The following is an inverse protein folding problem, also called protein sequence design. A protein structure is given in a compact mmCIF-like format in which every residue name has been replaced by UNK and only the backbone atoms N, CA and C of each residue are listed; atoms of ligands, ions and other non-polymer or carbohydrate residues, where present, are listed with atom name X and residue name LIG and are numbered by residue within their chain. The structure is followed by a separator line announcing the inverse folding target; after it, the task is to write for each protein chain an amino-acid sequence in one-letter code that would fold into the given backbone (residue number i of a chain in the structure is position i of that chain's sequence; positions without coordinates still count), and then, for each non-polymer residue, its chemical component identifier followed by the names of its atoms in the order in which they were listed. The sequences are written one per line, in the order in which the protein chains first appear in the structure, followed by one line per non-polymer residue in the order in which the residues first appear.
data_IF_288892819591
#
_entry.id   IF_288892819591
#
_cell.length_a   1.000
_cell.length_b   1.000
_cell.length_c   1.000
_cell.angle_alpha   90.00
_cell.angle_beta   90.00
_cell.angle_gamma   90.00
#
_symmetry.space_group_name_H-M   'P 1'
#
loop_
_entity.id
_entity.type
_entity.pdbx_description
1 polymer ?
#
# COMPACT_ATOMS: atom_id res chain seq x y z
N UNK A 1 22.54 -4.25 11.51
CA UNK A 1 22.14 -3.62 12.37
C UNK A 1 21.06 -3.74 12.71
N UNK A 2 20.17 -4.37 13.54
CA UNK A 2 19.33 -4.89 14.05
C UNK A 2 18.70 -3.67 15.33
N UNK A 3 17.34 -3.37 14.32
CA UNK A 3 16.23 -2.41 14.74
C UNK A 3 15.31 -2.78 15.83
N UNK A 4 15.30 -3.84 16.15
CA UNK A 4 14.39 -4.65 17.41
C UNK A 4 13.12 -4.25 17.00
N UNK A 5 13.14 -4.74 15.21
CA UNK A 5 11.44 -4.27 14.72
C UNK A 5 11.27 -6.12 14.16
N UNK A 6 9.87 -6.24 14.39
CA UNK A 6 9.46 -7.62 14.16
C UNK A 6 8.78 -7.38 13.25
N UNK A 7 8.80 -7.83 12.09
CA UNK A 7 8.26 -8.35 10.46
C UNK A 7 6.79 -9.39 11.01
N UNK A 8 5.44 -9.39 10.56
CA UNK A 8 4.92 -9.72 10.08
C UNK A 8 4.32 -10.48 8.78
N UNK A 9 4.46 -11.10 7.96
CA UNK A 9 3.74 -11.52 7.04
C UNK A 9 2.76 -11.80 6.68
N UNK A 10 1.26 -11.39 6.81
CA UNK A 10 -0.10 -12.01 6.77
C UNK A 10 -0.66 -12.68 6.00
N UNK A 11 -0.90 -13.91 5.59
CA UNK A 11 -2.03 -14.34 4.43
C UNK A 11 -3.23 -14.55 4.47
N UNK A 12 -3.68 -12.81 4.49
CA UNK A 12 -4.82 -12.42 4.13
C UNK A 12 -5.91 -13.59 2.85
N UNK A 13 -6.96 -13.25 3.08
CA UNK A 13 -8.25 -13.60 2.34
C UNK A 13 -7.57 -13.21 0.94
N UNK A 14 -7.70 -14.08 0.02
CA UNK A 14 -6.96 -14.06 -1.67
C UNK A 14 -5.89 -14.40 -1.66
N UNK A 15 -5.15 -14.53 -0.50
CA UNK A 15 -3.60 -15.14 -0.51
C UNK A 15 -3.89 -16.14 -1.38
N UNK A 16 -2.18 -16.37 -2.52
CA UNK A 16 -1.96 -17.59 -3.01
C UNK A 16 -1.42 -18.77 -2.04
N UNK A 17 -1.47 -20.31 -2.35
CA UNK A 17 -1.12 -21.75 -1.57
C UNK A 17 -1.79 -22.04 -0.98
N UNK A 18 -3.33 -21.82 -0.24
CA UNK A 18 -4.32 -21.95 0.19
C UNK A 18 -5.92 -23.02 -0.68
N UNK A 19 -5.33 -22.52 -2.20
CA UNK A 19 -6.31 -23.40 -2.83
C UNK A 19 -7.19 -22.08 -3.73
N UNK A 20 -7.92 -22.91 -4.34
CA UNK A 20 -8.64 -21.87 -5.77
C UNK A 20 -9.64 -21.39 -4.68
N UNK A 21 -10.53 -21.81 -3.77
CA UNK A 21 -11.54 -21.13 -2.75
C UNK A 21 -10.98 -19.76 -2.28
N UNK A 22 -9.92 -20.17 -2.17
CA UNK A 22 -9.00 -19.34 -0.65
C UNK A 22 -8.68 -18.23 -1.68
N UNK A 23 -8.29 -18.38 -3.05
CA UNK A 23 -7.78 -17.10 -4.16
C UNK A 23 -8.99 -16.49 -4.35
N UNK A 24 -10.45 -16.38 -3.97
CA UNK A 24 -11.46 -16.18 -4.71
C UNK A 24 -11.96 -15.48 -3.85
N UNK A 25 -11.37 -15.60 -2.42
CA UNK A 25 -12.63 -15.07 -1.38
C UNK A 25 -12.50 -13.06 -1.00
N UNK A 26 -11.76 -12.63 -1.89
CA UNK A 26 -11.16 -11.06 -2.15
C UNK A 26 -11.64 -10.89 -3.42
N UNK A 27 -11.94 -11.47 -4.89
CA UNK A 27 -12.32 -10.65 -5.54
C UNK A 27 -13.37 -9.97 -5.99
N UNK A 28 -13.50 -9.06 -6.98
CA UNK A 28 -14.33 -8.30 -7.12
C UNK A 28 -15.08 -7.46 -6.40
N UNK A 29 -15.89 -7.14 -5.70
CA UNK A 29 -16.76 -6.63 -4.41
C UNK A 29 -16.53 -6.57 -3.04
N UNK A 30 -15.63 -7.86 -3.01
CA UNK A 30 -15.36 -8.43 -1.67
C UNK A 30 -13.62 -8.00 -1.28
N UNK A 31 -13.25 -7.00 -2.30
CA UNK A 31 -11.97 -6.80 -1.78
C UNK A 31 -11.34 -6.08 -0.53
N UNK A 32 -12.30 -5.18 0.12
CA UNK A 32 -12.13 -4.98 1.04
C UNK A 32 -12.19 -5.55 2.44
N UNK A 33 -12.62 -7.42 2.16
CA UNK A 33 -12.83 -8.61 2.76
C UNK A 33 -11.35 -8.58 3.43
N UNK A 34 -10.52 -8.12 2.42
CA UNK A 34 -8.89 -8.74 2.38
C UNK A 34 -8.11 -7.32 3.65
N UNK A 35 -8.65 -6.32 3.66
CA UNK A 35 -8.32 -5.39 4.50
C UNK A 35 -8.80 -5.47 5.85
N UNK A 36 -10.05 -6.19 5.93
CA UNK A 36 -10.50 -6.35 7.74
C UNK A 36 -9.77 -7.30 8.07
N UNK A 37 -8.78 -8.48 7.42
CA UNK A 37 -7.84 -9.31 8.08
C UNK A 37 -7.07 -8.04 8.97
N UNK A 38 -6.45 -7.58 8.24
CA UNK A 38 -5.53 -6.82 8.80
C UNK A 38 -6.08 -5.66 9.76
N UNK A 39 -7.27 -5.64 9.56
CA UNK A 39 -8.02 -4.86 10.98
C UNK A 39 -7.94 -6.16 12.28
N UNK A 40 -8.42 -6.83 11.83
CA UNK A 40 -7.86 -8.32 12.78
C UNK A 40 -6.40 -8.46 13.24
N UNK A 41 -5.82 -8.33 12.61
CA UNK A 41 -4.68 -8.63 12.95
C UNK A 41 -3.80 -7.19 13.66
N UNK A 42 -4.50 -6.42 13.42
CA UNK A 42 -3.69 -5.03 14.80
C UNK A 42 -4.77 -5.21 15.89
N UNK A 43 -5.75 -5.91 15.46
CA UNK A 43 -6.74 -6.68 17.41
C UNK A 43 -5.58 -7.68 18.02
N UNK A 44 -5.12 -8.80 17.08
CA UNK A 44 -4.67 -9.52 17.84
C UNK A 44 -3.25 -8.85 18.36
N UNK A 45 -2.48 -7.89 17.50
CA UNK A 45 -1.26 -7.37 18.04
C UNK A 45 -1.29 -6.89 19.53
N UNK A 46 -2.24 -6.33 19.23
CA UNK A 46 -2.36 -5.39 20.90
C UNK A 46 -2.53 -6.86 22.27
N UNK A 47 -3.05 -7.69 21.89
CA UNK A 47 -3.08 -8.72 22.75
C UNK A 47 -1.70 -9.44 22.92
N UNK A 48 -0.69 -8.83 22.24
CA UNK A 48 0.43 -9.76 22.38
C UNK A 48 1.12 -8.73 23.39
N UNK A 49 1.92 -9.62 24.38
CA UNK A 49 2.84 -9.00 25.36
C UNK A 49 4.49 -8.68 24.95
N UNK A 50 5.18 -8.92 23.63
CA UNK A 50 5.82 -9.08 23.37
C UNK A 50 6.22 -8.08 22.08
N UNK A 51 5.07 -7.69 21.55
CA UNK A 51 4.79 -6.65 20.33
C UNK A 51 4.07 -5.03 21.08
N UNK A 52 4.85 -4.22 21.09
CA UNK A 52 4.43 -2.60 20.93
C UNK A 52 3.29 -2.17 20.22
N UNK A 53 2.05 -2.26 20.29
CA UNK A 53 0.94 -1.82 18.97
C UNK A 53 1.13 -0.41 19.21
N UNK A 54 1.60 0.17 19.83
CA UNK A 54 1.67 1.72 19.27
C UNK A 54 2.62 2.20 18.44
N UNK A 55 3.54 0.97 17.92
CA UNK A 55 4.32 1.63 16.94
C UNK A 55 4.33 -0.01 15.55
N UNK A 56 2.97 0.55 15.20
CA UNK A 56 3.21 -0.55 14.17
C UNK A 56 3.19 0.41 12.53
N UNK A 57 4.00 -0.35 11.57
CA UNK A 57 4.66 0.60 10.57
C UNK A 57 3.88 -0.76 9.52
N UNK A 58 2.76 0.20 8.91
CA UNK A 58 2.48 -0.95 7.40
C UNK A 58 3.10 -0.82 6.10
N UNK A 59 3.68 -1.91 5.26
CA UNK A 59 4.23 -1.93 4.14
C UNK A 59 3.68 -2.70 3.14
N UNK A 60 3.94 -2.63 1.91
CA UNK A 60 3.67 -3.71 1.14
C UNK A 60 3.94 -2.96 -0.49
N UNK A 61 3.92 -4.18 -1.53
CA UNK A 61 4.52 -3.52 -2.77
C UNK A 61 3.05 -4.05 -3.61
N UNK A 62 3.02 -3.05 -4.77
CA UNK A 62 1.92 -3.57 -6.29
C UNK A 62 0.49 -3.40 -5.28
N UNK A 63 -0.05 -4.65 -5.61
CA UNK A 63 -1.19 -4.92 -4.58
C UNK A 63 -1.13 -5.20 -3.28
N UNK A 64 0.11 -5.78 -2.57
CA UNK A 64 0.32 -4.83 -1.25
C UNK A 64 0.60 -3.23 -0.60
N UNK A 65 1.06 -2.57 -1.44
CA UNK A 65 0.64 -1.13 -1.65
C UNK A 65 -0.32 -0.61 -1.58
N UNK A 66 -1.53 -1.41 -2.44
CA UNK A 66 -3.29 -0.87 -1.88
C UNK A 66 -3.47 -1.40 -1.10
N UNK A 67 -2.82 -2.51 -0.33
CA UNK A 67 -3.34 -2.61 0.96
C UNK A 67 -2.74 -1.63 1.83
N UNK A 68 -1.22 -1.22 2.13
CA UNK A 68 -0.33 -0.35 2.79
C UNK A 68 -1.93 1.08 2.84
N UNK A 69 -1.66 1.33 1.24
CA UNK A 69 -2.87 2.59 1.28
C UNK A 69 -4.30 2.49 2.10
N UNK A 70 -4.67 1.34 1.62
CA UNK A 70 -6.61 0.98 2.11
C UNK A 70 -6.13 0.95 3.96
N UNK A 71 -5.04 0.16 4.32
CA UNK A 71 -5.14 0.20 5.51
C UNK A 71 -4.67 1.61 6.32
N UNK A 72 -4.18 2.77 5.66
CA UNK A 72 -3.49 3.65 6.01
C UNK A 72 -4.89 4.64 6.31
N UNK A 73 -5.85 4.12 5.34
CA UNK A 73 -7.12 5.12 5.18
C UNK A 73 -7.89 5.03 6.20
N UNK A 74 -7.88 3.55 6.73
CA UNK A 74 -9.20 2.59 7.24
C UNK A 74 -8.95 2.61 8.93
N UNK A 75 -7.55 2.60 9.05
CA UNK A 75 -6.83 2.34 10.38
C UNK A 75 -6.00 3.27 10.50
N UNK A 76 -5.67 4.50 10.23
CA UNK A 76 -5.04 5.50 10.39
C UNK A 76 -4.50 5.38 12.05
N UNK A 77 -5.31 5.23 12.95
CA UNK A 77 -5.30 5.76 14.45
C UNK A 77 -4.42 4.40 14.92
N UNK A 78 -4.52 3.32 14.17
CA UNK A 78 -3.78 2.30 15.00
C UNK A 78 -2.16 1.90 14.36
N UNK A 79 -1.67 2.58 13.24
CA UNK A 79 -0.31 2.90 13.04
C UNK A 79 0.31 4.00 13.01
N UNK A 80 1.30 4.12 13.07
CA UNK A 80 2.75 5.22 13.20
C UNK A 80 2.95 5.46 11.92
N UNK A 81 3.16 4.76 11.07
CA UNK A 81 3.43 5.30 9.64
C UNK A 81 3.15 4.19 8.72
N UNK A 82 3.21 4.20 7.39
CA UNK A 82 2.86 3.40 6.32
C UNK A 82 3.77 3.75 5.37
N UNK A 83 4.33 2.99 4.30
CA UNK A 83 5.42 2.87 3.30
C UNK A 83 4.49 2.13 2.06
N UNK A 84 4.19 2.51 0.94
CA UNK A 84 3.36 2.12 -0.19
C UNK A 84 4.68 1.81 -1.44
N UNK A 85 4.93 0.95 -1.88
CA UNK A 85 6.01 0.47 -2.77
C UNK A 85 4.99 0.25 -4.29
N UNK A 86 5.02 1.33 -5.23
CA UNK A 86 4.47 1.22 -6.20
C UNK A 86 2.95 0.78 -6.29
N UNK A 87 2.33 1.31 -5.36
CA UNK A 87 0.73 0.58 -5.04
C UNK A 87 -0.61 1.64 -6.25
N UNK A 88 -1.41 0.86 -5.78
CA UNK A 88 -3.04 0.92 -6.56
C UNK A 88 -3.24 2.06 -5.58
N UNK A 89 -3.76 3.47 -6.15
CA UNK A 89 -4.58 4.33 -5.73
C UNK A 89 -5.63 4.38 -5.82
N UNK A 90 -6.33 3.49 -7.02
CA UNK A 90 -7.50 3.70 -6.97
C UNK A 90 -7.45 2.92 -8.63
N UNK A 91 -8.25 2.19 -8.18
CA UNK A 91 -8.60 0.36 -9.20
C UNK A 91 -9.03 1.22 -10.88
N UNK A 92 -10.12 2.27 -10.42
CA UNK A 92 -10.25 2.41 -12.14
C UNK A 92 -9.09 2.79 -12.85
N UNK A 93 -8.26 4.09 -12.05
CA UNK A 93 -6.87 4.70 -13.00
C UNK A 93 -6.60 3.90 -13.31
N UNK A 94 -6.08 2.82 -12.39
CA UNK A 94 -5.11 1.84 -12.64
C UNK A 94 -5.27 1.28 -13.77
N UNK A 95 -6.81 0.63 -13.71
CA UNK A 95 -6.97 -0.41 -14.98
C UNK A 95 -7.08 0.43 -16.63
N UNK A 96 -7.69 1.47 -16.09
CA UNK A 96 -7.59 2.38 -17.69
C UNK A 96 -5.99 2.58 -18.07
N UNK A 97 -5.00 2.70 -17.37
CA UNK A 97 -3.52 3.74 -17.07
C UNK A 97 -2.24 2.38 -17.68
N UNK A 98 -2.69 0.97 -16.80
CA UNK A 98 -1.96 -0.38 -17.11
C UNK A 98 -2.31 -0.54 -18.47
N UNK A 99 -0.80 -1.33 -18.68
CA UNK A 99 0.14 -1.88 -19.90
C UNK A 99 -1.07 -2.76 -20.69
N UNK A 100 -1.83 -2.49 -21.78
CA UNK A 100 -2.97 -3.36 -22.56
C UNK A 100 -3.08 -4.96 -22.05
N UNK A 101 -1.61 -5.64 -22.04
CA UNK A 101 -1.95 -7.16 -22.43
C UNK A 101 -2.04 -7.54 -20.83
N UNK A 102 -2.51 -6.41 -19.72
CA UNK A 102 -2.50 -7.06 -18.18
C UNK A 102 -3.76 -6.84 -18.29
N UNK A 103 -4.52 -6.00 -18.36
CA UNK A 103 -5.91 -5.38 -18.21
C UNK A 103 -6.94 -6.37 -17.96
N UNK A 104 -7.09 -7.56 -18.57
CA UNK A 104 -7.73 -8.64 -18.81
C UNK A 104 -7.89 -9.46 -17.89
N UNK A 105 -6.85 -9.91 -17.94
CA UNK A 105 -6.22 -10.26 -16.49
C UNK A 105 -6.25 -9.88 -15.25
N UNK A 106 -6.24 -8.33 -14.82
CA UNK A 106 -6.62 -7.88 -13.53
C UNK A 106 -8.07 -7.74 -13.24
N UNK A 107 -8.95 -7.50 -14.87
CA UNK A 107 -10.67 -7.09 -14.53
C UNK A 107 -11.07 -8.73 -14.30
N UNK A 108 -10.28 -10.04 -14.82
CA UNK A 108 -10.88 -11.20 -13.96
C UNK A 108 -10.56 -11.54 -12.59
N UNK A 109 -10.04 -10.76 -11.82
CA UNK A 109 -9.57 -10.56 -10.41
C UNK A 109 -10.29 -9.56 -9.52
N UNK A 110 -9.65 -8.41 -10.05
CA UNK A 110 -10.70 -7.22 -9.29
C UNK A 110 -11.68 -6.52 -9.91
N UNK A 111 -11.94 -6.95 -10.70
CA UNK A 111 -13.32 -6.41 -11.39
C UNK A 111 -13.42 -5.98 -12.64
N UNK A 112 -14.20 -5.19 -13.44
CA UNK A 112 -14.34 -4.41 -14.89
C UNK A 112 -14.54 -3.30 -14.36
N UNK A 113 -13.50 -2.35 -14.51
CA UNK A 113 -13.75 -0.77 -14.62
C UNK A 113 -14.87 0.00 -15.32
N UNK A 114 -15.42 -0.95 -16.49
CA UNK A 114 -16.41 -0.59 -17.74
C UNK A 114 -17.69 -0.72 -17.10
N UNK A 115 -17.74 -1.59 -16.15
CA UNK A 115 -18.83 -1.86 -15.26
C UNK A 115 -19.31 -0.90 -14.36
N UNK A 116 -20.57 0.04 -14.64
CA UNK A 116 -21.11 1.00 -13.73
C UNK A 116 -20.98 0.86 -12.27
N UNK A 117 -21.31 -0.27 -12.21
CA UNK A 117 -21.67 -0.89 -10.56
C UNK A 117 -20.53 -1.21 -9.93
N UNK A 118 -19.50 -1.30 -10.66
CA UNK A 118 -17.73 -2.06 -10.85
C UNK A 118 -17.22 -0.80 -10.17
N UNK A 119 -17.31 0.43 -10.90
CA UNK A 119 -16.68 1.53 -11.14
C UNK A 119 -17.34 2.07 -9.64
N UNK A 120 -18.54 2.21 -9.57
CA UNK A 120 -19.17 3.26 -8.71
C UNK A 120 -18.25 2.17 -7.27
N UNK A 121 -18.34 0.71 -6.75
CA UNK A 121 -17.56 -0.13 -5.96
C UNK A 121 -15.92 1.13 -5.75
N UNK A 122 -15.33 0.19 -7.05
CA UNK A 122 -13.84 1.02 -6.89
C UNK A 122 -13.98 2.09 -6.49
N UNK A 123 -14.75 3.38 -7.01
CA UNK A 123 -14.79 4.84 -6.08
C UNK A 123 -15.13 5.08 -4.62
N UNK A 124 -16.10 3.79 -4.01
CA UNK A 124 -16.07 3.65 -3.11
C UNK A 124 -14.78 3.24 -1.94
N UNK A 125 -14.28 2.23 -2.84
CA UNK A 125 -13.20 1.95 -1.47
C UNK A 125 -12.03 2.37 -2.09
N UNK A 126 -11.72 3.50 -3.01
CA UNK A 126 -10.13 3.88 -3.43
C UNK A 126 -9.89 4.49 -2.01
N UNK A 127 -8.43 4.17 -2.18
CA UNK A 127 -7.68 5.34 -1.09
C UNK A 127 -7.57 6.60 -1.27
N UNK A 128 -7.36 6.46 -2.40
CA UNK A 128 -7.17 8.45 -3.03
C UNK A 128 -8.04 8.87 -2.98
N UNK A 129 -9.69 9.01 -2.49
CA UNK A 129 -10.52 9.40 -2.01
C UNK A 129 -11.17 9.11 -0.92
N UNK A 130 -10.25 8.60 -0.14
CA UNK A 130 -10.15 8.81 1.30
C UNK A 130 -8.54 9.23 1.81
N UNK A 131 -8.23 9.88 1.32
CA UNK A 131 -6.90 10.36 1.47
C UNK A 131 -6.45 11.42 2.82
N UNK A 132 -7.69 12.69 2.69
CA UNK A 132 -7.66 13.52 3.83
C UNK A 132 -7.65 12.30 5.49
N UNK A 133 -7.78 11.38 5.09
CA UNK A 133 -7.83 10.18 6.47
C UNK A 133 -6.56 10.08 6.77
N UNK A 134 -5.38 10.29 5.96
CA UNK A 134 -3.87 10.00 6.19
C UNK A 134 -3.45 11.08 6.69
N UNK A 135 -3.31 10.84 8.08
CA UNK A 135 -3.07 11.76 9.19
C UNK A 135 -1.64 11.31 9.83
N UNK A 136 -1.23 9.70 9.40
CA UNK A 136 0.12 9.54 10.11
C UNK A 136 1.39 9.65 8.85
N UNK A 137 2.56 9.33 8.57
CA UNK A 137 3.04 9.44 7.91
C UNK A 137 3.36 8.65 6.85
N UNK A 138 3.30 8.97 5.80
CA UNK A 138 3.41 8.29 4.52
C UNK A 138 4.45 8.12 3.75
N UNK A 139 4.99 7.47 3.40
CA UNK A 139 6.10 6.78 2.43
C UNK A 139 5.65 6.35 1.51
N UNK A 140 5.68 7.13 0.03
CA UNK A 140 5.90 6.38 -1.29
C UNK A 140 7.22 6.55 -2.20
N UNK A 141 7.07 5.27 -2.79
CA UNK A 141 8.32 4.85 -3.72
C UNK A 141 7.54 4.26 -4.93
N UNK A 142 7.97 4.74 -5.86
CA UNK A 142 7.40 4.56 -7.22
C UNK A 142 8.92 4.68 -8.26
N UNK A 143 8.91 4.04 -9.18
CA UNK A 143 9.74 3.80 -10.58
C UNK A 143 8.81 4.78 -11.92
N UNK A 144 9.77 5.19 -12.23
CA UNK A 144 9.00 6.38 -13.39
C UNK A 144 8.71 5.21 -14.40
N UNK A 145 9.08 4.35 -14.92
CA UNK A 145 9.29 3.55 -15.88
C UNK A 145 8.17 2.28 -15.78
N UNK A 146 6.98 2.40 -14.65
CA UNK A 146 6.67 1.33 -14.05
C UNK A 146 5.38 0.68 -15.21
N UNK A 147 5.36 -0.56 -15.96
CA UNK A 147 4.25 -0.46 -16.86
C UNK A 147 3.63 -1.63 -15.87
N UNK A 148 3.39 -1.61 -14.78
CA UNK A 148 2.09 -2.65 -13.62
C UNK A 148 1.27 -1.60 -13.40
N UNK A 149 1.59 -0.84 -12.62
CA UNK A 149 1.31 0.35 -11.71
C UNK A 149 1.61 1.47 -12.39
N UNK A 150 1.25 2.33 -13.11
CA UNK A 150 1.77 3.48 -13.69
C UNK A 150 1.72 4.67 -12.26
N UNK A 151 3.07 5.61 -13.02
CA UNK A 151 3.44 6.45 -11.97
C UNK A 151 2.37 7.61 -11.30
N UNK A 152 1.55 7.76 -12.08
CA UNK A 152 0.47 8.66 -12.49
C UNK A 152 -0.19 7.99 -10.53
N UNK A 153 -0.49 6.85 -10.27
CA UNK A 153 -1.45 6.45 -9.14
C UNK A 153 -0.23 6.62 -7.90
N UNK A 154 1.40 6.59 -8.08
CA UNK A 154 1.84 7.38 -6.52
C UNK A 154 1.30 8.98 -6.26
N UNK A 155 1.85 9.72 -7.87
CA UNK A 155 1.43 11.03 -7.87
C UNK A 155 0.08 11.24 -7.23
N UNK A 156 -0.77 10.85 -7.71
CA UNK A 156 -2.69 11.22 -7.70
C UNK A 156 -2.23 11.27 -5.73
N UNK A 157 -1.77 10.42 -5.42
CA UNK A 157 -1.98 9.60 -3.87
C UNK A 157 -1.06 10.83 -2.99
N UNK A 158 0.01 11.01 -3.51
CA UNK A 158 0.79 12.10 -2.86
C UNK A 158 0.13 13.62 -3.21
N UNK A 159 -0.16 13.98 -3.87
CA UNK A 159 -0.96 15.25 -4.43
C UNK A 159 -2.46 15.36 -3.13
N UNK A 160 -2.82 14.42 -3.17
CA UNK A 160 -4.08 13.84 -2.48
C UNK A 160 -3.54 14.27 -1.11
N UNK A 161 -3.22 13.38 -0.59
CA UNK A 161 -2.10 14.02 0.99
C UNK A 161 -1.61 15.05 1.29
N UNK A 162 -0.83 15.50 0.41
CA UNK A 162 -0.66 17.20 0.07
C UNK A 162 -1.53 18.00 0.64
N UNK A 163 -2.21 18.26 -0.21
CA UNK A 163 -3.49 19.00 -0.28
C UNK A 163 -4.06 19.17 1.02
N UNK A 164 -4.63 17.95 1.53
CA UNK A 164 -4.82 17.24 3.08
C UNK A 164 -3.92 17.61 4.23
N UNK A 165 -2.36 18.46 4.23
CA UNK A 165 -1.55 18.75 5.06
C UNK A 165 -0.98 17.11 5.52
N UNK A 166 -1.09 16.45 4.98
CA UNK A 166 -0.75 14.89 6.00
C UNK A 166 0.75 15.25 5.51
N UNK A 167 1.66 14.71 6.44
CA UNK A 167 3.27 14.52 6.07
C UNK A 167 3.62 13.02 5.22
N UNK A 168 3.73 13.45 3.91
CA UNK A 168 4.38 12.50 3.14
C UNK A 168 5.42 12.74 2.53
N UNK A 169 6.45 11.46 2.27
CA UNK A 169 7.66 11.16 1.65
C UNK A 169 7.24 10.88 -0.02
N UNK A 170 7.89 11.63 -0.61
CA UNK A 170 7.97 10.46 -1.87
C UNK A 170 9.52 10.65 -2.67
N UNK A 171 9.78 9.43 -3.18
CA UNK A 171 10.73 8.64 -3.76
C UNK A 171 10.77 8.32 -5.66
N UNK A 172 10.71 9.20 -6.24
CA UNK A 172 10.97 8.64 -7.75
C UNK A 172 11.85 7.89 -8.18
N UNK A 173 12.25 7.10 -8.58
CA UNK A 173 13.40 6.91 -9.38
C UNK A 173 12.97 7.15 -11.17
N UNK A 174 13.59 7.66 -11.81
CA UNK A 174 13.24 7.89 -13.12
C UNK A 174 13.51 6.72 -14.25
N UNK A 175 14.81 6.14 -13.49
CA UNK A 175 15.25 5.11 -14.42
C UNK A 175 14.80 3.62 -13.89
N UNK A 176 14.25 3.64 -13.17
CA UNK A 176 13.22 2.34 -12.78
C UNK A 176 11.74 2.02 -13.36
N UNK A 177 11.39 0.43 -12.97
CA UNK A 177 9.91 0.23 -13.52
C UNK A 177 9.29 -0.16 -12.14
N UNK A 178 8.89 -1.49 -11.92
CA UNK A 178 7.51 -2.26 -11.00
C UNK A 178 9.04 -2.49 -9.86
N UNK A 179 9.02 -2.05 -9.34
CA UNK A 179 9.93 -2.09 -8.11
C UNK A 179 11.48 -1.92 -8.73
N UNK A 180 12.79 -1.15 -7.63
CA UNK A 180 13.91 -0.72 -8.10
C UNK A 180 14.81 -2.23 -8.24
N UNK A 181 15.83 -2.07 -9.02
CA UNK A 181 16.74 -3.26 -9.58
C UNK A 181 18.24 -2.99 -9.83
N UNK A 182 18.38 -1.69 -9.63
CA UNK A 182 19.67 -0.77 -9.92
C UNK A 182 20.08 -0.68 -8.68
N UNK A 183 21.48 -1.02 -8.36
CA UNK A 183 21.69 -1.64 -6.97
C UNK A 183 21.82 -0.38 -6.27
N UNK A 184 22.11 0.93 -7.20
CA UNK A 184 22.12 2.39 -6.59
C UNK A 184 20.88 3.18 -5.73
N UNK A 185 19.95 2.62 -6.55
CA UNK A 185 18.45 3.12 -6.25
C UNK A 185 17.69 1.82 -5.07
N UNK A 186 18.29 0.65 -4.96
CA UNK A 186 17.69 -0.59 -4.23
C UNK A 186 18.66 0.11 -2.45
N UNK A 187 19.48 0.97 -3.07
CA UNK A 187 20.57 0.97 -1.79
C UNK A 187 19.90 2.60 -0.85
N UNK A 188 19.66 2.94 -1.85
CA UNK A 188 18.87 4.82 -1.82
C UNK A 188 17.78 4.22 -1.13
N UNK A 189 17.17 3.47 -1.75
CA UNK A 189 15.47 3.10 -1.09
C UNK A 189 15.65 2.63 0.24
N UNK A 190 16.83 1.62 0.43
CA UNK A 190 16.67 1.40 1.52
C UNK A 190 17.17 1.92 2.75
N UNK A 191 18.00 2.73 2.39
CA UNK A 191 18.56 3.68 3.49
C UNK A 191 17.36 4.99 3.65
N UNK A 192 16.72 5.19 2.83
CA UNK A 192 15.21 6.27 3.14
C UNK A 192 14.39 5.51 3.86
N UNK A 193 14.30 4.35 3.77
CA UNK A 193 13.21 3.38 4.39
C UNK A 193 13.55 3.17 5.80
N UNK A 194 14.89 2.82 6.34
CA UNK A 194 15.74 2.92 7.52
C UNK A 194 15.25 4.79 7.97
N UNK A 195 15.69 5.47 7.35
CA UNK A 195 16.05 6.81 7.98
C UNK A 195 14.13 7.03 8.20
N UNK A 196 13.20 6.79 7.62
CA UNK A 196 11.63 6.79 7.77
C UNK A 196 11.56 6.00 8.72
N UNK A 197 11.89 4.91 9.06
CA UNK A 197 11.29 4.09 10.49
C UNK A 197 11.87 4.61 11.77
N UNK A 198 13.27 4.98 11.53
CA UNK A 198 13.79 5.75 12.97
C UNK A 198 13.29 6.75 13.36
N UNK A 199 12.73 7.49 11.96
CA UNK A 199 12.13 8.88 12.63
C UNK A 199 10.22 8.65 13.02
N UNK A 200 10.12 8.04 12.20
CA UNK A 200 8.70 7.70 12.38
C UNK A 200 7.54 6.39 13.16
N UNK A 201 8.98 5.12 13.40
CA UNK A 201 8.29 4.19 13.55
C UNK A 201 8.97 4.07 15.17
N UNK A 202 10.51 4.42 15.11
CA UNK A 202 10.89 4.05 16.36
C UNK A 202 11.05 5.48 17.43
N UNK A 203 10.86 6.41 16.92
CA UNK A 203 10.85 7.90 17.75
C UNK A 203 12.28 8.38 18.11
N UNK A 204 13.51 8.09 16.87
CA UNK A 204 14.62 8.24 16.90
C UNK A 204 15.16 9.58 16.63
N UNK A 205 15.56 10.58 17.58
CA UNK A 205 15.84 11.74 16.79
C UNK A 205 16.46 11.81 15.19
N UNK A 206 16.32 12.75 14.72
CA UNK A 206 16.62 12.84 12.87
C UNK A 206 17.99 13.33 13.37
N UNK A 207 19.22 12.80 12.82
CA UNK A 207 20.67 13.48 13.02
C UNK A 207 21.01 14.72 12.75
#
# INVERSE_FOLDING_TARGET
MELGVAIIYPNVRGSTGYGKSFVKLDNGMRREDSVRDIGALLDWIDGQVTLDASKIMVTGGSYGGFMTLAVATSYNDRICCSLDVVGISHFTTFLERTEAYRRDLRRAEYGDEREPAMRAFFDSIAPLHRADRITRPLFVVQGANDPRVPQAEAEQMVAAVKKNKGPVWYLLARDEGHGFRKKANQDYQFLATIAFMRQHLLGAATP
#
